data_IF_004809888988
#
_entry.id   IF_004809888988
#
_cell.length_a   1.000
_cell.length_b   1.000
_cell.length_c   1.000
_cell.angle_alpha   90.00
_cell.angle_beta   90.00
_cell.angle_gamma   90.00
#
_symmetry.space_group_name_H-M   'P 1'
#
loop_
_entity.id
_entity.type
_entity.pdbx_description
1 polymer ?
#
# COMPACT_ATOMS: atom_id res chain seq x y z
N UNK A 1 -7.39 -7.80 -7.67
CA UNK A 1 -7.39 -6.45 -7.59
C UNK A 1 -6.72 -5.94 -8.69
N UNK A 2 -7.07 -4.33 -8.61
CA UNK A 2 -6.91 -3.78 -9.62
C UNK A 2 -6.22 -2.38 -8.83
N UNK A 3 -4.68 -1.93 -9.51
CA UNK A 3 -3.98 -1.10 -9.49
C UNK A 3 -4.18 0.32 -10.32
N UNK A 4 -4.92 1.12 -10.05
CA UNK A 4 -5.32 2.39 -10.84
C UNK A 4 -4.07 3.74 -11.06
N UNK A 5 -3.39 4.06 -11.64
CA UNK A 5 -2.64 5.17 -11.71
C UNK A 5 -2.67 6.25 -12.74
N UNK A 6 -3.10 7.23 -12.19
CA UNK A 6 -3.74 8.51 -12.83
C UNK A 6 -2.18 9.35 -12.87
N UNK A 7 -1.82 9.79 -13.93
CA UNK A 7 -0.77 10.49 -14.31
C UNK A 7 -1.00 11.88 -14.21
N UNK A 8 -0.69 13.23 -13.25
CA UNK A 8 -0.52 14.28 -13.05
C UNK A 8 -0.32 15.36 -13.52
N UNK A 9 -0.89 16.56 -13.83
CA UNK A 9 0.11 17.55 -13.65
C UNK A 9 0.45 18.01 -12.40
N UNK A 10 1.90 18.38 -12.66
CA UNK A 10 2.67 19.38 -11.61
C UNK A 10 2.12 20.11 -10.99
N UNK A 11 2.10 20.30 -9.27
CA UNK A 11 1.55 21.14 -8.35
C UNK A 11 2.24 21.62 -7.44
N UNK A 12 2.24 22.88 -6.41
CA UNK A 12 3.06 22.94 -5.84
C UNK A 12 2.09 22.69 -4.31
N UNK A 13 2.22 21.50 -4.43
CA UNK A 13 1.79 21.12 -3.12
C UNK A 13 1.97 19.50 -2.42
N UNK A 14 2.83 19.95 -1.00
CA UNK A 14 3.81 19.05 -0.90
C UNK A 14 2.70 17.89 -0.84
N UNK A 15 3.67 16.77 -1.52
CA UNK A 15 2.55 14.91 -1.64
C UNK A 15 2.01 14.53 -0.48
N UNK A 16 2.58 15.06 0.99
CA UNK A 16 1.43 14.57 2.43
C UNK A 16 0.59 14.76 2.38
N UNK A 17 0.62 15.96 1.90
CA UNK A 17 -1.27 16.97 2.00
C UNK A 17 -1.96 16.73 0.54
N UNK A 18 -1.31 16.97 -0.64
CA UNK A 18 -2.09 16.18 -1.65
C UNK A 18 -2.55 14.81 -1.74
N UNK A 19 -2.02 13.96 -1.46
CA UNK A 19 -2.78 12.73 -1.14
C UNK A 19 -4.04 12.84 0.00
N UNK A 20 -3.73 13.52 0.96
CA UNK A 20 -5.35 13.67 2.05
C UNK A 20 -6.34 14.22 1.16
N UNK A 21 -5.71 15.26 0.39
CA UNK A 21 -7.02 16.22 -0.23
C UNK A 21 -7.48 14.88 -1.97
N UNK A 22 -6.67 14.51 -2.27
CA UNK A 22 -6.92 13.77 -3.25
C UNK A 22 -7.94 12.27 -2.49
N UNK A 23 -7.58 11.86 -1.39
CA UNK A 23 -8.59 11.14 -1.09
C UNK A 23 -10.12 11.81 -0.29
N UNK A 24 -10.30 12.90 0.11
CA UNK A 24 -11.21 13.30 0.02
C UNK A 24 -12.02 13.69 -0.64
N UNK A 25 -11.38 14.50 -2.00
CA UNK A 25 -11.79 14.45 -3.18
C UNK A 25 -12.94 12.84 -3.94
N UNK A 26 -11.64 11.77 -3.64
CA UNK A 26 -12.38 10.61 -3.81
C UNK A 26 -13.69 10.10 -3.28
N UNK A 27 -13.51 10.64 -1.95
CA UNK A 27 -14.91 10.19 -0.87
C UNK A 27 -15.95 11.01 -1.13
N UNK A 28 -15.58 11.87 -2.17
CA UNK A 28 -16.93 12.95 -2.27
C UNK A 28 -17.75 12.56 -3.69
N UNK A 29 -16.93 11.70 -4.20
CA UNK A 29 -17.73 11.03 -5.46
C UNK A 29 -18.32 9.30 -5.38
N UNK A 30 -17.76 8.98 -4.12
CA UNK A 30 -18.71 7.70 -3.82
C UNK A 30 -19.91 7.52 -3.46
N UNK A 31 -20.59 6.35 -3.02
CA UNK A 31 -22.00 6.73 -2.76
C UNK A 31 -21.78 6.82 -1.19
N UNK A 32 -23.12 7.23 -0.15
CA UNK A 32 -22.97 7.43 0.92
C UNK A 32 -23.10 6.53 1.70
N UNK A 33 -24.04 5.42 1.22
CA UNK A 33 -24.08 3.76 1.34
C UNK A 33 -22.42 3.38 1.89
N UNK A 34 -21.60 3.11 0.35
CA UNK A 34 -20.51 3.16 0.52
C UNK A 34 -19.50 3.53 1.40
N UNK A 35 -19.57 4.92 1.72
CA UNK A 35 -18.78 5.50 2.26
C UNK A 35 -18.86 5.31 3.94
N UNK A 36 -19.95 4.26 4.24
CA UNK A 36 -20.62 3.69 5.76
C UNK A 36 -20.01 2.94 5.65
N UNK A 37 -20.19 1.99 4.90
CA UNK A 37 -19.20 0.72 4.67
C UNK A 37 -17.79 0.82 4.68
N UNK A 38 -17.19 1.27 4.37
CA UNK A 38 -15.90 1.87 5.10
C UNK A 38 -15.84 2.10 5.94
N UNK A 39 -16.39 2.90 6.29
CA UNK A 39 -16.22 3.17 8.20
C UNK A 39 -16.30 2.07 9.18
N UNK A 40 -16.90 1.25 8.80
CA UNK A 40 -17.26 -0.15 9.37
C UNK A 40 -15.75 -1.01 9.20
N UNK A 41 -14.94 -1.05 7.90
CA UNK A 41 -13.94 -1.93 8.38
C UNK A 41 -12.72 -1.99 8.89
N UNK A 42 -12.27 -2.61 9.37
CA UNK A 42 -11.15 -2.91 9.94
C UNK A 42 -9.94 -2.34 9.14
N UNK A 43 -10.34 -3.31 8.03
CA UNK A 43 -9.55 -3.03 6.70
C UNK A 43 -9.97 -2.41 5.75
N UNK A 44 -9.78 -1.11 5.22
CA UNK A 44 -10.59 -0.86 4.01
C UNK A 44 -10.06 -1.74 2.50
N UNK A 45 -10.95 -1.87 1.62
CA UNK A 45 -10.91 -2.56 0.10
C UNK A 45 -10.27 -1.90 -0.49
N UNK A 46 -9.56 -0.76 -0.30
CA UNK A 46 -8.72 0.24 -1.43
C UNK A 46 -7.54 0.71 -0.24
N UNK A 47 -6.83 0.68 -0.84
CA UNK A 47 -5.65 1.37 -1.05
C UNK A 47 -5.32 3.26 -1.83
N UNK A 48 -4.56 3.85 -0.96
CA UNK A 48 -3.67 4.79 -2.47
C UNK A 48 -2.66 5.46 -1.98
N UNK A 49 -1.96 5.79 -2.60
CA UNK A 49 -0.40 6.21 -2.64
C UNK A 49 -0.27 7.40 -3.51
N UNK A 50 0.68 8.37 -3.15
CA UNK A 50 0.79 9.63 -4.11
C UNK A 50 2.58 9.46 -4.53
N UNK A 51 3.24 9.40 -5.37
CA UNK A 51 4.86 9.31 -5.63
C UNK A 51 4.86 10.77 -6.76
N UNK A 52 5.90 11.32 -6.40
CA UNK A 52 5.94 12.28 -7.40
C UNK A 52 7.92 12.20 -7.13
N UNK A 53 7.98 12.45 -8.47
CA UNK A 53 9.38 12.51 -8.91
C UNK A 53 9.73 14.04 -9.54
N UNK A 54 10.93 14.44 -9.55
CA UNK A 54 10.83 16.01 -10.65
C UNK A 54 10.12 16.23 -12.25
N UNK A 55 10.21 14.72 -12.72
CA UNK A 55 9.42 14.45 -13.70
C UNK A 55 7.65 14.10 -13.82
N UNK A 56 7.66 13.45 -12.78
CA UNK A 56 6.31 12.50 -12.90
C UNK A 56 5.31 13.09 -11.73
N UNK A 57 4.51 12.58 -11.36
CA UNK A 57 3.43 12.81 -10.42
C UNK A 57 1.78 11.93 -10.43
N UNK A 58 1.87 10.94 -9.62
CA UNK A 58 1.71 8.84 -10.02
C UNK A 58 0.47 9.60 -8.97
N UNK A 59 -0.64 9.58 -8.89
CA UNK A 59 -2.03 9.35 -7.92
C UNK A 59 -2.25 7.97 -8.19
N UNK A 60 -1.66 6.59 -7.07
CA UNK A 60 -2.15 5.59 -7.08
C UNK A 60 -3.39 4.94 -6.42
N UNK A 61 -4.38 4.71 -6.90
CA UNK A 61 -5.51 3.85 -6.04
C UNK A 61 -5.93 2.52 -6.17
N UNK A 62 -5.85 1.85 -5.32
CA UNK A 62 -5.73 0.01 -5.44
C UNK A 62 -6.79 -0.11 -5.17
N UNK A 63 -7.33 -1.09 -6.02
CA UNK A 63 -9.28 -1.63 -5.60
C UNK A 63 -8.36 -3.36 -5.38
N UNK A 64 -9.19 -3.43 -4.07
CA UNK A 64 -8.63 -4.39 -3.49
C UNK A 64 -9.71 -5.49 -3.24
N UNK A 65 -10.71 -5.43 -3.37
CA UNK A 65 -11.93 -6.32 -3.47
C UNK A 65 -13.04 -5.52 -4.21
N UNK A 66 -14.36 -6.83 -4.65
CA UNK A 66 -14.76 -6.09 -5.75
C UNK A 66 -16.31 -4.96 -5.55
N UNK A 67 -16.30 -5.07 -4.58
CA UNK A 67 -16.85 -3.68 -4.14
C UNK A 67 -16.25 -2.47 -3.83
N UNK A 68 -14.88 -2.22 -3.95
CA UNK A 68 -14.32 -0.97 -3.98
C UNK A 68 -14.39 -0.63 -5.63
N UNK A 69 -13.93 -2.30 -6.53
CA UNK A 69 -14.02 -1.95 -7.60
C UNK A 69 -14.95 -1.21 -8.25
N UNK A 70 -16.56 -1.93 -8.38
CA UNK A 70 -17.63 -0.80 -8.69
C UNK A 70 -18.43 0.25 -8.20
N UNK A 71 -17.49 0.97 -6.76
CA UNK A 71 -17.62 1.75 -7.04
C UNK A 71 -16.55 3.02 -7.17
N UNK A 72 -15.17 2.79 -6.83
CA UNK A 72 -14.07 3.49 -6.64
C UNK A 72 -14.04 3.70 -8.42
N UNK A 73 -13.95 2.94 -8.94
CA UNK A 73 -13.29 2.44 -10.50
C UNK A 73 -13.92 3.39 -11.70
N UNK A 74 -15.34 3.87 -11.58
CA UNK A 74 -16.07 4.30 -12.48
C UNK A 74 -15.81 5.96 -12.14
N UNK A 75 -15.47 6.17 -10.97
CA UNK A 75 -15.03 7.67 -10.46
C UNK A 75 -13.63 7.91 -11.28
N UNK A 76 -12.90 7.26 -11.76
CA UNK A 76 -11.20 7.25 -12.09
C UNK A 76 -11.54 7.35 -13.56
N UNK A 77 -12.18 6.08 -14.05
CA UNK A 77 -11.73 5.95 -15.05
C UNK A 77 -12.16 7.10 -17.01
N UNK A 78 -12.76 8.06 -16.48
CA UNK A 78 -13.28 9.62 -17.38
C UNK A 78 -12.25 10.96 -16.55
N UNK A 79 -11.82 10.40 -15.49
CA UNK A 79 -11.51 11.39 -14.92
C UNK A 79 -10.21 12.25 -15.64
N UNK A 80 -10.53 13.82 -15.86
CA UNK A 80 -9.72 14.88 -16.94
C UNK A 80 -8.80 15.81 -15.78
N UNK A 81 -9.74 15.98 -14.67
CA UNK A 81 -9.29 17.03 -14.05
C UNK A 81 -9.88 16.85 -12.61
N UNK A 82 -8.97 17.54 -11.97
CA UNK A 82 -9.36 17.27 -10.19
C UNK A 82 -9.24 18.45 -9.82
N UNK A 83 -10.26 19.26 -9.19
CA UNK A 83 -10.66 20.28 -8.41
C UNK A 83 -10.96 20.35 -7.21
N UNK A 84 -9.86 20.97 -6.47
CA UNK A 84 -9.65 20.07 -4.85
C UNK A 84 -10.27 22.02 -4.26
N UNK A 85 -11.10 21.69 -3.10
CA UNK A 85 -11.58 23.05 -2.55
C UNK A 85 -10.95 23.96 -2.13
N UNK A 86 -9.15 23.88 -1.87
CA UNK A 86 -8.54 24.53 -1.38
C UNK A 86 -7.56 24.34 -2.33
N UNK A 87 -7.53 24.20 -3.26
CA UNK A 87 -6.41 24.61 -4.51
C UNK A 87 -7.38 25.37 -5.66
N UNK A 88 -6.74 26.93 -6.09
CA UNK A 88 -7.52 28.04 -6.96
C UNK A 88 -7.55 27.07 -8.79
N UNK A 89 -6.56 26.06 -8.57
CA UNK A 89 -6.35 25.60 -10.00
C UNK A 89 -6.52 23.87 -9.91
N UNK A 90 -6.98 23.49 -11.60
CA UNK A 90 -7.48 22.39 -11.35
C UNK A 90 -6.05 21.69 -11.69
N UNK A 91 -6.17 20.79 -11.11
CA UNK A 91 -5.04 19.65 -11.65
C UNK A 91 -5.57 18.36 -13.29
N UNK A 92 -4.92 18.36 -13.93
CA UNK A 92 -5.25 18.17 -15.45
C UNK A 92 -4.23 16.73 -15.00
N UNK A 93 -5.26 15.26 -15.24
CA UNK A 93 -5.04 14.53 -15.56
C UNK A 93 -4.66 13.77 -17.08
N UNK A 94 -3.28 13.58 -17.15
CA UNK A 94 -2.52 13.40 -18.52
C UNK A 94 -2.57 11.82 -18.93
N UNK A 95 -2.56 10.98 -18.17
CA UNK A 95 -2.66 9.58 -18.30
C UNK A 95 -3.56 8.51 -17.59
N UNK A 96 -3.70 7.49 -17.36
CA UNK A 96 -4.32 6.81 -16.65
C UNK A 96 -4.19 5.34 -17.37
N UNK A 97 -3.07 4.62 -16.63
CA UNK A 97 -3.01 3.10 -16.56
C UNK A 97 -3.19 2.17 -15.34
N UNK A 98 -4.01 0.87 -15.58
CA UNK A 98 -4.60 -0.03 -15.07
C UNK A 98 -3.66 -1.29 -14.53
N UNK A 99 -3.10 -1.60 -13.93
CA UNK A 99 -2.71 -3.25 -13.25
C UNK A 99 -3.45 -4.04 -13.10
N UNK A 100 -3.66 -5.28 -13.39
CA UNK A 100 -4.54 -6.21 -12.47
C UNK A 100 -3.69 -7.24 -11.92
N UNK A 101 -3.95 -7.62 -10.76
CA UNK A 101 -3.53 -8.61 -10.01
C UNK A 101 -4.28 -9.93 -9.69
N UNK A 102 -4.30 -10.51 -10.44
CA UNK A 102 -5.08 -11.87 -10.42
C UNK A 102 -4.91 -12.70 -9.26
N UNK A 103 -5.54 -13.66 -8.24
CA UNK A 103 -5.49 -14.60 -7.20
C UNK A 103 -4.55 -15.68 -8.17
N UNK A 104 -4.56 -15.79 -9.29
CA UNK A 104 -3.73 -16.77 -9.95
C UNK A 104 -2.55 -16.23 -10.37
N UNK A 105 -1.96 -15.01 -10.48
CA UNK A 105 -0.66 -14.35 -10.18
C UNK A 105 -0.13 -14.62 -9.20
N UNK A 106 -0.56 -14.32 -7.85
CA UNK A 106 0.03 -14.51 -6.75
C UNK A 106 -0.04 -15.73 -6.18
N UNK A 107 -1.02 -17.01 -7.03
CA UNK A 107 -0.13 -18.20 -6.55
C UNK A 107 0.65 -18.67 -7.19
N UNK A 108 1.13 -18.01 -8.65
CA UNK A 108 2.16 -18.32 -9.61
C UNK A 108 3.12 -17.89 -9.12
N UNK A 109 3.33 -16.89 -8.22
CA UNK A 109 4.37 -16.74 -7.49
C UNK A 109 4.67 -17.98 -6.24
N UNK A 110 3.60 -18.20 -5.85
CA UNK A 110 3.45 -19.14 -4.46
C UNK A 110 4.56 -20.58 -5.42
N UNK A 111 4.51 -20.69 -6.78
CA UNK A 111 4.44 -21.85 -7.49
C UNK A 111 6.14 -21.77 -7.88
N UNK A 112 6.68 -20.55 -7.50
CA UNK A 112 7.80 -20.13 -8.49
C UNK A 112 8.98 -21.18 -7.81
N UNK A 113 10.07 -21.99 -8.92
CA UNK A 113 11.30 -23.05 -8.44
C UNK A 113 12.07 -21.44 -7.68
N UNK A 114 12.51 -22.19 -6.81
CA UNK A 114 13.57 -21.27 -5.60
C UNK A 114 14.00 -19.95 -5.97
N UNK A 115 12.61 -19.75 -4.59
CA UNK A 115 11.88 -17.98 -4.95
C UNK A 115 13.65 -17.78 -4.04
N UNK A 116 13.94 -16.35 -4.85
CA UNK A 116 15.39 -15.45 -4.05
C UNK A 116 15.49 -15.78 -2.10
N UNK A 117 16.36 -15.94 -1.34
CA UNK A 117 16.34 -15.84 -0.13
C UNK A 117 16.21 -13.97 0.41
N UNK A 118 16.74 -12.91 -0.89
CA UNK A 118 16.62 -12.19 -0.11
C UNK A 118 15.69 -11.34 -1.25
N UNK A 119 14.92 -10.27 -0.69
CA UNK A 119 14.16 -9.21 -1.37
C UNK A 119 14.73 -7.99 -0.96
N UNK A 120 14.35 -7.12 -1.84
CA UNK A 120 14.34 -5.64 -2.02
C UNK A 120 13.69 -4.21 -1.67
N UNK A 121 13.24 -3.97 -0.73
CA UNK A 121 12.11 -3.25 -0.42
C UNK A 121 12.04 -1.72 -0.64
N UNK A 122 11.74 -1.16 -1.14
CA UNK A 122 11.03 0.57 -1.21
C UNK A 122 10.34 0.87 -0.65
N UNK A 123 10.03 1.35 0.55
CA UNK A 123 8.94 1.89 1.34
C UNK A 123 8.86 3.70 0.55
N UNK A 124 8.00 3.89 -0.50
CA UNK A 124 8.33 5.21 -1.09
C UNK A 124 7.26 6.41 -0.43
N UNK A 125 6.31 5.66 0.14
CA UNK A 125 5.12 7.03 1.08
C UNK A 125 5.51 6.24 2.80
N UNK A 126 5.38 7.54 4.03
CA UNK A 126 5.68 6.92 4.94
C UNK A 126 4.53 5.73 5.54
N UNK A 127 5.47 4.97 6.44
CA UNK A 127 5.02 3.69 6.55
C UNK A 127 5.19 3.65 8.34
N UNK A 128 4.60 3.21 8.71
CA UNK A 128 3.95 3.12 10.00
C UNK A 128 3.30 2.00 10.44
N UNK A 129 3.36 1.50 11.62
CA UNK A 129 2.89 0.31 12.08
C UNK A 129 2.01 0.97 13.94
N UNK A 130 1.37 0.25 14.10
CA UNK A 130 0.63 0.30 15.42
C UNK A 130 0.95 -0.74 16.40
N UNK A 131 1.54 -0.81 17.77
CA UNK A 131 2.06 -1.69 18.52
C UNK A 131 1.64 -1.56 20.06
N UNK A 132 0.88 -1.94 20.37
CA UNK A 132 0.16 -1.55 22.61
C UNK A 132 -0.21 -0.31 22.08
N UNK A 133 -0.80 0.60 21.24
CA UNK A 133 -1.37 1.77 20.96
C UNK A 133 -0.25 3.13 20.79
N UNK A 134 0.85 2.28 20.24
CA UNK A 134 2.27 3.03 19.72
C UNK A 134 2.69 2.82 18.47
N UNK A 135 2.84 4.15 17.66
CA UNK A 135 3.64 4.40 16.45
C UNK A 135 4.96 3.65 16.57
N UNK A 136 5.10 2.70 15.39
CA UNK A 136 6.22 2.39 15.50
C UNK A 136 7.43 2.80 13.90
N UNK A 137 8.65 3.84 14.42
CA UNK A 137 9.18 3.93 13.79
C UNK A 137 10.45 3.43 12.83
N UNK A 138 10.42 2.12 13.20
CA UNK A 138 11.67 1.21 12.20
C UNK A 138 10.75 0.24 11.95
N UNK A 139 11.46 -0.56 10.60
CA UNK A 139 10.39 -1.57 10.12
C UNK A 139 10.93 -2.24 10.84
N UNK A 140 9.85 -3.81 10.87
CA UNK A 140 10.16 -4.80 11.72
C UNK A 140 9.49 -5.68 10.96
N UNK A 141 10.43 -7.34 10.55
CA UNK A 141 9.88 -7.90 9.88
C UNK A 141 8.58 -8.80 10.17
N UNK A 142 7.98 -9.06 11.68
CA UNK A 142 7.00 -9.47 11.88
C UNK A 142 6.21 -8.46 11.96
N UNK A 143 5.75 -6.97 12.24
CA UNK A 143 4.79 -6.44 11.73
C UNK A 143 4.36 -6.33 10.65
N UNK A 144 5.60 -6.24 9.76
CA UNK A 144 5.26 -5.97 7.76
C UNK A 144 5.03 -7.48 7.33
N UNK A 145 4.77 -8.55 7.94
CA UNK A 145 4.07 -9.68 7.35
C UNK A 145 2.81 -9.74 8.21
N UNK A 146 2.86 -9.65 9.52
CA UNK A 146 1.68 -9.20 10.69
C UNK A 146 0.89 -8.38 9.65
N UNK A 147 1.15 -7.08 9.19
CA UNK A 147 0.56 -6.13 8.03
C UNK A 147 -0.34 -6.65 7.00
N UNK A 148 0.21 -7.47 6.55
CA UNK A 148 0.32 -8.23 4.74
C UNK A 148 -0.62 -9.34 5.48
N UNK A 149 -0.15 -10.39 5.96
CA UNK A 149 -1.32 -11.45 6.31
C UNK A 149 -2.80 -11.01 6.44
N UNK A 150 -2.84 -9.89 7.97
CA UNK A 150 -3.70 -8.92 8.47
C UNK A 150 -4.75 -9.04 6.91
N UNK A 151 -4.03 -8.43 6.38
CA UNK A 151 -4.77 -7.32 4.82
C UNK A 151 -5.41 -8.97 4.05
N UNK A 152 -4.74 -9.39 3.70
CA UNK A 152 -4.88 -10.84 2.56
C UNK A 152 -6.07 -11.36 3.49
N UNK A 153 -5.74 -11.96 4.47
CA UNK A 153 -6.95 -13.18 5.22
C UNK A 153 -8.08 -12.14 4.78
N UNK A 154 -8.78 -11.19 5.55
CA UNK A 154 -9.58 -9.82 5.99
C UNK A 154 -9.85 -10.09 4.24
N UNK A 155 -9.30 -9.73 3.42
CA UNK A 155 -9.50 -9.04 1.50
C UNK A 155 -10.21 -10.33 0.94
N UNK A 156 -9.14 -11.17 0.85
CA UNK A 156 -8.94 -12.02 -0.20
C UNK A 156 -9.79 -13.29 0.82
N UNK A 157 -9.56 -13.63 1.89
CA UNK A 157 -9.95 -14.93 2.08
C UNK A 157 -11.09 -15.39 2.98
N UNK A 158 -11.38 -14.03 3.69
CA UNK A 158 -12.55 -13.45 4.40
C UNK A 158 -12.70 -14.02 5.41
N UNK A 159 -11.77 -14.04 5.93
CA UNK A 159 -11.31 -14.85 7.82
C UNK A 159 -10.71 -13.33 8.69
N UNK A 160 -11.31 -12.95 10.01
CA UNK A 160 -10.82 -12.18 10.54
C UNK A 160 -9.91 -12.16 11.20
N UNK A 161 -9.39 -13.23 11.23
CA UNK A 161 -7.83 -13.18 12.15
C UNK A 161 -6.97 -14.13 11.51
N UNK A 162 -5.28 -14.09 11.81
CA UNK A 162 -4.30 -14.79 11.17
C UNK A 162 -3.83 -15.79 12.14
N UNK A 163 -3.48 -16.87 11.76
CA UNK A 163 -2.56 -18.21 12.22
C UNK A 163 -1.43 -17.31 12.80
N UNK A 164 -1.40 -17.29 14.40
CA UNK A 164 -0.23 -16.85 14.76
C UNK A 164 0.80 -17.64 14.52
N UNK A 165 0.95 -18.67 14.55
CA UNK A 165 2.56 -19.57 14.80
C UNK A 165 2.93 -19.56 12.83
N UNK A 166 1.84 -19.68 12.07
CA UNK A 166 2.76 -19.21 10.41
C UNK A 166 3.32 -17.74 10.71
N UNK A 167 2.52 -16.86 11.66
CA UNK A 167 3.33 -15.19 11.32
C UNK A 167 4.32 -15.25 11.80
N UNK A 168 4.70 -16.28 13.39
CA UNK A 168 5.63 -16.10 14.21
C UNK A 168 6.95 -16.91 13.56
N UNK A 169 6.48 -18.32 12.52
CA UNK A 169 7.48 -18.55 12.45
C UNK A 169 8.13 -17.84 11.22
N UNK A 170 6.86 -16.97 10.10
CA UNK A 170 8.20 -16.32 9.05
C UNK A 170 8.74 -15.15 9.70
N UNK A 171 8.28 -14.90 10.46
CA UNK A 171 9.25 -13.66 11.52
C UNK A 171 10.43 -14.13 11.90
N UNK A 172 10.68 -15.59 12.52
CA UNK A 172 11.79 -15.60 13.18
C UNK A 172 12.58 -16.13 11.91
N UNK A 173 12.14 -16.54 10.73
CA UNK A 173 13.24 -16.92 9.62
C UNK A 173 13.12 -15.16 8.51
N UNK A 174 13.01 -14.31 9.02
CA UNK A 174 12.88 -13.48 8.01
C UNK A 174 13.81 -12.48 8.95
N UNK A 175 15.16 -11.28 8.56
CA UNK A 175 15.94 -10.49 8.88
C UNK A 175 15.78 -9.53 8.39
N UNK A 176 15.84 -8.26 8.57
CA UNK A 176 16.06 -6.95 7.72
C UNK A 176 17.85 -6.84 7.97
N UNK A 177 18.77 -7.39 6.69
CA UNK A 177 20.14 -7.64 6.61
C UNK A 177 20.61 -5.99 6.22
N UNK A 178 19.71 -4.95 5.46
CA UNK A 178 20.77 -3.57 5.33
C UNK A 178 18.95 -2.92 5.39
N UNK A 179 18.93 -1.51 5.46
CA UNK A 179 18.17 -0.39 5.47
C UNK A 179 18.72 0.81 5.38
N UNK A 180 18.52 1.44 4.27
CA UNK A 180 18.69 3.04 4.07
C UNK A 180 17.31 3.63 4.57
N UNK A 181 17.15 4.37 5.52
CA UNK A 181 15.76 4.88 6.03
C UNK A 181 16.09 6.52 6.30
N UNK A 182 14.74 6.92 6.66
CA UNK A 182 15.00 8.24 7.08
C UNK A 182 13.18 8.55 7.96
N UNK A 183 13.41 9.00 9.30
CA UNK A 183 11.95 9.49 9.76
C UNK A 183 11.73 10.33 8.54
N UNK A 184 9.74 10.11 9.10
CA UNK A 184 9.34 11.00 8.19
C UNK A 184 7.75 11.27 9.27
N UNK A 185 7.20 12.20 9.13
CA UNK A 185 6.01 12.11 10.29
C UNK A 185 4.77 12.75 9.06
N UNK A 186 3.79 12.07 8.98
CA UNK A 186 3.07 12.84 8.11
C UNK A 186 1.71 12.98 8.82
N UNK A 187 0.99 14.12 8.12
CA UNK A 187 -0.14 15.28 8.74
C UNK A 187 -1.27 14.25 8.25
N UNK A 188 -2.12 13.85 9.14
CA UNK A 188 -3.81 13.50 9.09
C UNK A 188 -4.37 14.60 9.99
N UNK A 189 -5.18 15.07 9.36
CA UNK A 189 -6.77 15.83 10.62
C UNK A 189 -5.71 16.54 11.34
N UNK A 190 -4.77 17.38 11.10
CA UNK A 190 -4.36 18.27 12.43
C UNK A 190 -3.37 17.25 12.74
N UNK A 191 -3.51 16.04 13.33
CA UNK A 191 -2.09 15.24 13.95
C UNK A 191 -0.84 14.74 12.88
N UNK A 192 0.32 14.55 13.46
CA UNK A 192 1.60 14.29 13.02
C UNK A 192 1.67 12.65 13.24
N UNK A 193 1.82 12.20 12.55
CA UNK A 193 2.14 10.52 12.60
C UNK A 193 3.85 10.16 12.45
N UNK A 194 4.61 9.46 13.27
CA UNK A 194 6.11 9.26 13.03
C UNK A 194 5.96 7.84 12.41
N UNK A 195 6.67 8.17 11.52
CA UNK A 195 6.31 7.21 9.79
C UNK A 195 8.27 7.19 9.67
N UNK A 196 8.08 5.76 8.51
CA UNK A 196 9.77 5.71 8.46
C UNK A 196 9.60 6.36 6.87
N UNK A 197 10.78 6.57 6.00
CA UNK A 197 10.30 5.82 4.63
C UNK A 197 12.08 5.38 4.10
N UNK A 198 11.65 4.99 3.12
CA UNK A 198 13.18 4.41 2.77
C UNK A 198 13.40 2.75 2.03
N UNK A 199 14.74 2.17 2.16
CA UNK A 199 14.46 1.51 1.62
C UNK A 199 15.19 0.05 2.95
N UNK A 200 15.02 -1.06 2.63
CA UNK A 200 15.22 -2.37 3.42
C UNK A 200 15.86 -3.72 2.51
N UNK A 201 16.24 -4.50 3.08
CA UNK A 201 16.53 -5.36 2.42
C UNK A 201 16.15 -6.60 3.74
N UNK A 202 15.30 -7.35 3.21
CA UNK A 202 14.73 -8.62 3.83
C UNK A 202 16.11 -10.25 3.36
N UNK A 203 16.15 -11.00 4.06
CA UNK A 203 17.20 -11.89 4.19
C UNK A 203 15.98 -13.03 4.54
N UNK A 204 15.36 -13.97 4.14
CA UNK A 204 14.58 -15.04 4.45
C UNK A 204 15.41 -16.41 4.17
N UNK A 205 15.24 -17.45 5.18
CA UNK A 205 16.02 -18.57 5.42
C UNK A 205 14.91 -19.44 5.48
N UNK A 206 15.44 -20.89 5.38
CA UNK A 206 14.39 -22.05 5.53
C UNK A 206 14.06 -22.25 4.16
N UNK A 207 12.67 -23.23 4.12
CA UNK A 207 11.91 -24.23 2.78
C UNK A 207 11.60 -23.12 1.34
N UNK A 208 11.56 -23.39 0.51
CA UNK A 208 11.52 -22.69 -0.51
C UNK A 208 9.72 -22.48 -0.15
N UNK A 209 8.68 -22.84 -0.10
CA UNK A 209 8.04 -22.68 0.44
C UNK A 209 7.45 -21.28 1.43
N UNK A 210 8.41 -21.61 2.51
CA UNK A 210 8.30 -20.24 3.23
C UNK A 210 8.60 -18.91 2.43
N UNK A 211 10.09 -19.03 1.71
CA UNK A 211 10.43 -18.08 0.68
C UNK A 211 8.77 -17.56 -0.31
N UNK A 212 8.32 -18.36 -0.99
CA UNK A 212 7.34 -18.50 -1.96
C UNK A 212 6.08 -17.86 -1.30
N UNK A 213 5.73 -18.46 0.04
CA UNK A 213 4.72 -17.36 1.15
C UNK A 213 4.95 -16.19 1.23
N UNK A 214 6.64 -15.43 1.74
CA UNK A 214 6.94 -14.28 1.63
C UNK A 214 6.81 -13.71 0.37
N UNK A 215 7.47 -13.77 -0.36
CA UNK A 215 7.08 -13.45 -1.84
C UNK A 215 6.08 -12.75 -2.38
N UNK A 216 5.01 -13.86 -2.49
CA UNK A 216 3.31 -14.01 -2.41
C UNK A 216 2.81 -12.52 -1.72
N UNK A 217 3.36 -12.52 -0.49
CA UNK A 217 2.62 -11.90 0.68
C UNK A 217 3.09 -10.13 0.07
N UNK A 218 4.45 -9.96 -0.10
CA UNK A 218 5.07 -8.66 -0.59
C UNK A 218 4.87 -8.21 -1.91
N UNK A 219 4.39 -8.99 -2.62
CA UNK A 219 3.66 -8.68 -4.39
C UNK A 219 2.24 -8.52 -3.98
N UNK A 220 1.51 -9.05 -3.23
CA UNK A 220 0.13 -8.40 -2.94
C UNK A 220 0.47 -6.87 -1.78
N UNK A 221 1.16 -6.72 -1.26
CA UNK A 221 1.68 -5.35 -0.17
C UNK A 221 1.82 -4.40 -1.59
N UNK A 222 2.42 -4.48 -2.71
CA UNK A 222 2.20 -3.62 -3.71
C UNK A 222 1.30 -3.22 -4.32
N UNK A 223 -0.01 -3.59 -3.67
CA UNK A 223 -1.09 -3.08 -4.03
C UNK A 223 -2.23 -2.97 -2.61
N UNK A 224 -1.99 -3.51 -1.57
CA UNK A 224 -2.51 -3.82 -0.37
C UNK A 224 -2.48 -2.39 0.49
N UNK A 225 -0.75 -2.38 0.32
CA UNK A 225 0.08 -1.20 0.54
C UNK A 225 0.52 -2.03 2.63
N UNK A 226 1.03 -1.60 3.40
CA UNK A 226 2.26 -2.05 4.80
C UNK A 226 2.06 -1.44 5.55
N UNK A 227 1.47 -1.86 6.74
CA UNK A 227 0.81 -0.91 8.16
C UNK A 227 -0.24 -0.16 8.36
N UNK A 228 -0.48 0.96 8.75
CA UNK A 228 -1.62 1.88 8.72
C UNK A 228 -1.89 2.61 7.85
N UNK A 229 -3.16 3.13 8.10
CA UNK A 229 -3.51 4.62 7.36
C UNK A 229 -3.18 4.20 5.72
N UNK A 230 -3.07 3.15 5.12
CA UNK A 230 -2.56 2.59 3.97
C UNK A 230 -4.06 3.39 2.38
N UNK A 231 -5.32 3.77 3.27
CA UNK A 231 -6.64 4.29 2.88
C UNK A 231 -6.61 5.40 2.47
N UNK A 232 -5.20 6.17 3.58
CA UNK A 232 -4.95 7.47 3.65
C UNK A 232 -3.26 8.21 2.89
N UNK A 233 -2.87 7.51 2.10
CA UNK A 233 -1.38 7.85 1.41
C UNK A 233 -0.46 7.12 1.87
N UNK A 234 0.07 6.62 3.36
CA UNK A 234 0.74 5.95 3.80
C UNK A 234 0.88 4.25 3.20
N UNK A 235 2.13 3.72 3.54
CA UNK A 235 2.49 2.50 3.60
C UNK A 235 2.66 2.04 2.05
N UNK A 236 2.80 2.57 1.26
CA UNK A 236 3.32 2.62 -0.12
C UNK A 236 4.70 1.59 -0.17
N UNK A 237 4.53 0.70 -0.19
CA UNK A 237 5.79 -0.08 -1.04
C UNK A 237 5.71 -0.68 -2.06
N UNK A 238 6.95 -0.85 -3.16
CA UNK A 238 7.48 -1.71 -4.03
C UNK A 238 8.38 -2.44 -3.70
N UNK A 239 8.26 -3.49 -4.43
CA UNK A 239 9.60 -4.83 -4.70
C UNK A 239 10.68 -4.02 -5.56
N UNK A 240 11.93 -4.12 -4.95
CA UNK A 240 13.23 -3.45 -6.37
C UNK A 240 13.80 -4.63 -6.84
N UNK A 241 13.89 -4.69 -7.89
CA UNK A 241 14.06 -5.91 -8.56
C UNK A 241 15.76 -5.40 -9.00
N UNK A 242 16.97 -5.94 -8.10
CA UNK A 242 18.31 -5.73 -8.48
C UNK A 242 18.63 -6.62 -9.70
N UNK A 243 19.02 -6.33 -10.80
CA UNK A 243 20.14 -6.95 -11.78
C UNK A 243 21.00 -7.64 -10.84
N UNK A 244 21.35 -8.77 -11.03
CA UNK A 244 22.54 -9.36 -10.24
C UNK A 244 23.97 -8.80 -11.65
#
# INVERSE_FOLDING_TARGET
MKKVQLHLSKVEIRDDDLVAKLQGFLMSRISADFADFLHEQETNPYSLNLYSTREKMIWTVNLLAQEAEEEILPQLLDLKEIQLNTYSESISVKGLEIQTLSQQSLLEVFQEDNPSSIVYIHFYTPTTFKRQGKFVLFPDTRLIFQSLMQKYSRLIEGKSEIEEETLQFLADHSQISSYQLRSHYFPIHGRKYPAFRGRVTIRIQGASSLKAYAHMLLRFGEFSGVGTKCSLGMGGMRIEERKA
#
